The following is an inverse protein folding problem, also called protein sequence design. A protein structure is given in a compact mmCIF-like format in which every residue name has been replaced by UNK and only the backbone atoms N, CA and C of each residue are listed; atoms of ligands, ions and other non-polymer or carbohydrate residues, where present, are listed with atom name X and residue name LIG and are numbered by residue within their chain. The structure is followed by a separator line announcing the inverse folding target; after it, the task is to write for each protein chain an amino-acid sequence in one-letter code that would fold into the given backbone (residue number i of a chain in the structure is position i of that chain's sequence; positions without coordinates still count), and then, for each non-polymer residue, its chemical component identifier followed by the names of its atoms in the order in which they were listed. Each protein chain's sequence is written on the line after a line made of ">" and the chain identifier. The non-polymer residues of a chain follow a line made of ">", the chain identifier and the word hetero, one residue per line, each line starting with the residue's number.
data_IF_654326468176
#
_entry.id   IF_654326468176
#
_cell.length_a   1.000
_cell.length_b   1.000
_cell.length_c   1.000
_cell.angle_alpha   90.00
_cell.angle_beta   90.00
_cell.angle_gamma   90.00
#
_symmetry.space_group_name_H-M   'P 1'
#
loop_
_entity.id
_entity.type
_entity.pdbx_description
1 polymer ?
#
# COMPACT_ATOMS: atom_id res chain seq x y z
N UNK A 1 15.39 -6.84 -16.41
CA UNK A 1 16.15 -5.46 -15.43
C UNK A 1 14.23 -5.27 -14.97
N UNK A 2 14.10 -6.56 -14.11
CA UNK A 2 12.53 -6.44 -13.06
C UNK A 2 12.27 -5.84 -12.11
N UNK A 3 13.43 -5.06 -11.55
CA UNK A 3 13.65 -4.37 -10.60
C UNK A 3 13.32 -3.07 -10.78
N UNK A 4 13.55 -2.03 -11.70
CA UNK A 4 12.93 -0.44 -12.27
C UNK A 4 11.26 -0.84 -11.91
N UNK A 5 11.10 -1.89 -12.22
CA UNK A 5 9.60 -1.86 -12.61
C UNK A 5 8.65 -1.85 -11.10
N UNK A 6 9.38 -3.00 -10.03
CA UNK A 6 9.06 -2.41 -8.92
C UNK A 6 9.45 -1.66 -8.02
N UNK A 7 10.89 -0.43 -8.36
CA UNK A 7 10.82 0.59 -8.21
C UNK A 7 9.90 1.88 -8.56
N UNK A 8 9.39 1.87 -9.72
CA UNK A 8 8.17 2.54 -10.29
C UNK A 8 7.09 2.78 -9.71
N UNK A 9 6.79 1.30 -9.60
CA UNK A 9 5.49 0.83 -8.73
C UNK A 9 5.58 0.83 -7.24
N UNK A 10 6.71 1.05 -6.65
CA UNK A 10 6.90 0.97 -5.02
C UNK A 10 6.59 2.83 -5.25
N UNK A 11 7.41 3.54 -5.46
CA UNK A 11 7.08 4.82 -5.38
C UNK A 11 5.55 5.54 -5.59
N UNK A 12 4.87 4.68 -6.46
CA UNK A 12 3.53 4.92 -6.76
C UNK A 12 2.73 4.67 -5.67
N UNK A 13 3.11 3.19 -5.08
CA UNK A 13 2.53 2.58 -3.90
C UNK A 13 2.63 3.75 -2.85
N UNK A 14 4.04 4.04 -2.44
CA UNK A 14 4.27 4.49 -1.21
C UNK A 14 3.42 6.53 -1.12
N UNK A 15 3.45 6.94 -2.66
CA UNK A 15 2.74 7.90 -2.63
C UNK A 15 1.34 7.86 -2.26
N UNK A 16 0.52 6.59 -2.76
CA UNK A 16 -1.37 6.43 -2.57
C UNK A 16 -1.26 6.24 -1.20
N UNK A 17 -0.02 5.56 0.19
CA UNK A 17 -0.41 5.32 0.83
C UNK A 17 -0.71 6.66 2.10
N UNK A 18 0.03 7.15 1.86
CA UNK A 18 0.28 8.78 2.06
C UNK A 18 -0.61 9.65 1.90
N UNK A 19 -1.59 9.56 0.78
CA UNK A 19 -2.55 9.89 0.37
C UNK A 19 -3.81 9.69 1.01
N UNK A 20 -3.77 8.49 1.23
CA UNK A 20 -4.90 7.58 2.27
C UNK A 20 -4.36 8.05 3.43
N UNK A 21 -3.34 8.52 4.28
CA UNK A 21 -2.87 8.63 5.83
C UNK A 21 -3.71 10.08 5.69
N UNK A 22 -3.02 11.10 4.49
CA UNK A 22 -3.72 12.47 4.17
C UNK A 22 -5.45 12.72 4.54
N UNK A 23 -5.92 11.71 3.45
CA UNK A 23 -7.71 11.67 3.51
C UNK A 23 -7.78 11.30 5.14
N UNK A 24 -7.51 10.09 5.66
CA UNK A 24 -7.59 9.92 6.63
C UNK A 24 -8.04 10.80 8.17
N UNK A 25 -6.34 11.42 8.16
CA UNK A 25 -6.41 12.62 8.86
C UNK A 25 -7.61 13.50 8.81
N UNK A 26 -7.89 14.09 7.91
CA UNK A 26 -9.24 14.69 7.07
C UNK A 26 -10.46 14.29 7.91
N UNK A 27 -10.72 12.87 7.83
CA UNK A 27 -12.34 12.52 8.33
C UNK A 27 -11.85 12.41 9.78
N UNK A 28 -10.75 12.71 10.73
CA UNK A 28 -10.93 11.79 12.28
C UNK A 28 -10.75 13.50 13.14
N UNK A 29 -12.19 14.04 13.11
CA UNK A 29 -12.21 15.00 14.49
C UNK A 29 -11.68 14.68 15.51
N UNK A 30 -11.62 13.88 16.11
CA UNK A 30 -11.56 13.19 17.36
C UNK A 30 -9.80 12.82 17.55
N UNK A 31 -8.83 13.11 18.51
CA UNK A 31 -7.66 12.73 18.82
C UNK A 31 -7.40 11.18 19.44
N UNK A 32 -7.30 10.49 18.23
CA UNK A 32 -7.02 8.98 18.25
C UNK A 32 -5.83 8.79 18.23
N UNK A 33 -4.85 8.62 18.97
CA UNK A 33 -3.05 7.99 19.66
C UNK A 33 -2.43 8.43 18.19
N UNK A 34 -2.26 10.19 18.04
CA UNK A 34 -1.13 10.12 17.14
C UNK A 34 0.13 9.43 17.89
N UNK A 35 0.91 8.74 17.07
CA UNK A 35 1.74 7.86 17.88
C UNK A 35 3.25 8.16 17.66
N UNK A 36 3.02 9.25 16.83
CA UNK A 36 4.72 10.40 16.26
C UNK A 36 3.81 12.03 15.82
N UNK A 37 4.97 12.64 16.63
CA UNK A 37 4.93 13.81 15.85
C UNK A 37 5.63 14.43 14.99
N UNK A 38 4.89 14.73 13.96
CA UNK A 38 5.61 15.03 12.63
C UNK A 38 5.75 14.98 11.65
N UNK A 39 6.10 13.58 11.34
CA UNK A 39 5.94 12.67 10.16
C UNK A 39 3.75 12.59 10.26
N UNK A 40 3.52 12.59 9.13
CA UNK A 40 2.00 12.43 8.84
C UNK A 40 1.55 11.78 9.65
N UNK A 41 0.74 11.84 10.17
CA UNK A 41 0.41 11.16 11.50
C UNK A 41 -0.09 9.95 10.92
N UNK A 42 0.88 8.48 11.51
CA UNK A 42 0.37 7.17 10.74
C UNK A 42 -0.86 6.74 11.91
N UNK A 43 -2.47 7.13 11.80
CA UNK A 43 -3.22 6.42 12.50
C UNK A 43 -3.30 5.25 12.01
N UNK A 44 -3.82 4.69 13.38
CA UNK A 44 -4.01 3.30 13.46
C UNK A 44 -4.97 2.68 12.31
N UNK A 45 -6.20 3.27 12.01
CA UNK A 45 -7.08 3.34 11.11
C UNK A 45 -6.64 3.56 9.48
N UNK A 46 -6.12 4.07 9.52
CA UNK A 46 -5.30 4.71 8.12
C UNK A 46 -4.27 3.20 7.89
N UNK A 47 -3.25 2.80 8.88
CA UNK A 47 -3.06 1.82 8.42
C UNK A 47 -3.48 0.24 8.15
N UNK A 48 -5.01 0.29 9.06
CA UNK A 48 -5.34 -1.26 8.84
C UNK A 48 -6.44 -0.54 7.08
N UNK A 49 -6.44 0.19 7.09
CA UNK A 49 -6.81 0.55 5.86
C UNK A 49 -6.11 0.29 4.72
N UNK A 50 -5.41 0.69 4.90
CA UNK A 50 -3.76 0.14 3.46
C UNK A 50 -3.81 -0.82 3.47
N UNK A 51 -3.64 -1.52 4.80
CA UNK A 51 -3.12 -3.27 4.88
C UNK A 51 -4.02 -3.72 4.05
N UNK A 52 -5.29 -3.64 4.44
CA UNK A 52 -6.79 -4.59 4.16
C UNK A 52 -7.23 -4.52 2.96
N UNK A 53 -6.94 -3.42 2.53
CA UNK A 53 -7.70 -3.08 1.09
C UNK A 53 -6.36 -3.51 0.08
N UNK A 54 -5.11 -3.39 0.77
CA UNK A 54 -3.72 -3.49 0.26
C UNK A 54 -3.96 -4.99 -0.39
N UNK A 55 -4.07 -5.88 0.34
CA UNK A 55 -4.21 -7.58 1.04
C UNK A 55 -5.52 -7.96 0.24
N UNK A 56 -6.28 -7.29 -0.05
CA UNK A 56 -8.03 -7.93 -0.62
C UNK A 56 -6.78 -7.44 -2.07
N UNK A 57 -6.51 -6.48 -2.41
CA UNK A 57 -6.00 -6.66 -3.99
C UNK A 57 -5.46 -7.46 -4.60
N UNK A 58 -4.08 -7.37 -3.72
CA UNK A 58 -2.82 -8.37 -3.68
C UNK A 58 -3.69 -9.86 -4.35
N UNK A 59 -5.27 -10.81 -3.09
CA UNK A 59 -5.63 -11.38 -3.53
C UNK A 59 -6.11 -12.00 -4.42
N UNK A 60 -6.86 -10.66 -5.15
CA UNK A 60 -7.93 -10.78 -6.54
C UNK A 60 -6.82 -10.59 -7.36
N UNK A 61 -5.20 -10.12 -7.56
CA UNK A 61 -4.50 -10.31 -8.78
C UNK A 61 -3.93 -11.31 -8.85
N UNK A 62 -3.74 -11.94 -7.60
CA UNK A 62 -2.88 -13.26 -7.65
C UNK A 62 -3.86 -14.44 -8.52
N UNK A 63 -5.12 -14.50 -7.75
CA UNK A 63 -5.99 -15.36 -8.60
C UNK A 63 -6.57 -15.32 -9.82
N UNK A 64 -6.40 -13.73 -10.51
CA UNK A 64 -6.21 -13.14 -11.80
C UNK A 64 -5.50 -13.57 -12.56
N UNK A 65 -3.94 -14.23 -11.76
CA UNK A 65 -2.85 -14.25 -12.32
C UNK A 65 -3.11 -15.63 -12.64
N UNK A 66 -3.02 -16.44 -11.70
CA UNK A 66 -3.13 -18.08 -11.87
C UNK A 66 -3.95 -18.79 -12.90
N UNK A 67 -5.47 -17.45 -13.27
CA UNK A 67 -5.80 -17.81 -14.49
C UNK A 67 -5.70 -17.91 -15.79
N UNK A 68 -4.77 -16.66 -16.15
CA UNK A 68 -4.00 -16.30 -17.25
C UNK A 68 -2.93 -16.36 -17.30
N UNK A 69 -2.24 -17.17 -17.81
CA UNK A 69 -0.84 -18.42 -18.08
C UNK A 69 0.38 -17.56 -18.45
N UNK A 70 -0.82 -15.88 -19.32
CA UNK A 70 0.45 -14.88 -20.35
C UNK A 70 0.38 -13.80 -19.82
N UNK A 71 0.11 -13.48 -18.85
CA UNK A 71 0.14 -11.80 -18.12
C UNK A 71 2.14 -12.01 -18.04
N UNK A 72 2.76 -10.85 -18.59
CA UNK A 72 3.64 -10.04 -18.70
C UNK A 72 4.21 -9.78 -16.81
N UNK A 73 5.51 -10.87 -16.81
CA UNK A 73 6.10 -10.44 -15.67
C UNK A 73 6.51 -9.26 -15.01
N UNK A 74 6.80 -8.58 -16.31
CA UNK A 74 6.78 -6.85 -15.61
C UNK A 74 5.48 -6.15 -15.18
N UNK A 75 4.38 -6.63 -15.66
CA UNK A 75 3.51 -6.07 -15.07
C UNK A 75 2.77 -6.58 -13.59
N UNK A 76 3.46 -7.87 -13.50
CA UNK A 76 2.90 -8.70 -12.41
C UNK A 76 3.93 -7.89 -10.95
N UNK A 77 5.29 -7.79 -11.60
CA UNK A 77 6.14 -7.53 -10.53
C UNK A 77 6.23 -5.41 -10.37
N UNK A 78 5.71 -5.25 -11.31
CA UNK A 78 5.13 -3.73 -11.31
C UNK A 78 3.75 -3.46 -10.22
N UNK A 79 3.31 -3.78 -10.51
CA UNK A 79 1.58 -4.17 -9.25
C UNK A 79 1.77 -4.65 -7.96
N UNK A 80 2.22 -6.19 -8.11
CA UNK A 80 1.78 -6.32 -6.95
C UNK A 80 3.66 -6.45 -6.12
N UNK A 81 4.33 -6.64 -6.24
CA UNK A 81 5.87 -6.35 -5.80
C UNK A 81 5.98 -4.72 -5.67
N UNK A 82 5.70 -3.76 -6.47
CA UNK A 82 6.19 -2.42 -6.85
C UNK A 82 4.83 -1.62 -5.98
N UNK A 83 3.74 -1.47 -6.55
CA UNK A 83 2.31 -0.84 -5.77
C UNK A 83 2.14 -1.19 -5.04
N UNK A 84 1.52 -2.43 -5.16
CA UNK A 84 0.79 -2.59 -3.15
C UNK A 84 2.07 -3.29 -2.57
N UNK A 85 2.98 -3.83 -3.01
CA UNK A 85 4.17 -3.96 -1.84
C UNK A 85 4.46 -2.41 -1.18
N UNK A 86 4.32 -0.91 -1.99
CA UNK A 86 4.66 -0.07 -1.45
C UNK A 86 3.61 0.91 -0.61
N UNK A 87 2.18 0.38 -1.04
CA UNK A 87 1.48 0.62 -0.18
C UNK A 87 0.79 0.03 0.52
N UNK A 88 1.34 -1.02 1.16
CA UNK A 88 0.87 -1.95 2.62
C UNK A 88 2.09 -1.93 3.35
N UNK A 89 2.32 -1.71 4.65
CA UNK A 89 3.17 -1.75 5.47
C UNK A 89 3.38 -2.30 6.57
N UNK A 90 3.98 -3.06 7.09
CA UNK A 90 4.39 -3.58 8.75
C UNK A 90 4.82 -2.90 9.63
N UNK A 91 5.64 -2.33 9.14
CA UNK A 91 6.22 -1.38 10.08
C UNK A 91 5.50 -0.24 11.12
N UNK A 92 4.89 0.21 10.02
CA UNK A 92 4.17 1.09 10.63
C UNK A 92 2.67 0.57 11.43
N UNK A 93 2.27 -0.38 11.09
CA UNK A 93 1.58 -1.84 11.96
C UNK A 93 1.96 -1.78 13.47
N UNK A 94 3.08 -2.32 13.41
CA UNK A 94 3.88 -2.60 14.58
C UNK A 94 4.43 -0.95 15.63
N UNK A 95 4.39 0.01 15.01
CA UNK A 95 4.51 1.22 15.70
C UNK A 95 3.64 1.53 16.47
#
# INVERSE_FOLDING_TARGET
>A
MGWIWAALGGAVGASLRWGVYQWAQKLQTHPITSFAPGAATLTTTGTLLVNLSGSLVIGLLMGLFDTRVFLDERLRTFLIMGVLGGFTTMSALSM
#
